data_IF_820315629905
#
_entry.id   IF_820315629905
#
_cell.length_a   1.000
_cell.length_b   1.000
_cell.length_c   1.000
_cell.angle_alpha   90.00
_cell.angle_beta   90.00
_cell.angle_gamma   90.00
#
_symmetry.space_group_name_H-M   'P 1'
#
loop_
_entity.id
_entity.type
_entity.pdbx_description
1 polymer ?
#
# COMPACT_ATOMS: atom_id res chain seq x y z
N UNK A 1 -39.68 -32.50 -12.67
CA UNK A 1 -38.45 -32.61 -12.55
C UNK A 1 -37.75 -31.03 -12.92
N UNK A 2 -37.16 -30.49 -11.76
CA UNK A 2 -36.87 -29.58 -11.56
C UNK A 2 -35.49 -29.15 -12.54
N UNK A 3 -35.45 -28.80 -13.76
CA UNK A 3 -34.83 -28.59 -14.28
C UNK A 3 -33.52 -27.25 -13.68
N UNK A 4 -32.50 -27.86 -13.28
CA UNK A 4 -31.66 -27.11 -12.41
C UNK A 4 -30.48 -26.41 -13.34
N UNK A 5 -30.91 -25.01 -13.46
CA UNK A 5 -29.66 -24.14 -14.41
C UNK A 5 -28.09 -24.12 -14.26
N UNK A 6 -27.69 -25.23 -14.07
CA UNK A 6 -26.36 -25.46 -14.12
C UNK A 6 -25.06 -23.88 -14.72
N UNK A 7 -25.64 -23.20 -15.48
CA UNK A 7 -25.25 -22.03 -16.22
C UNK A 7 -24.87 -21.00 -15.12
N UNK A 8 -25.81 -20.71 -14.02
CA UNK A 8 -25.81 -20.06 -12.89
C UNK A 8 -25.24 -20.08 -11.57
N UNK A 9 -24.39 -21.28 -11.78
CA UNK A 9 -23.32 -21.83 -10.89
C UNK A 9 -21.70 -21.30 -11.02
N UNK A 10 -21.70 -20.27 -10.06
CA UNK A 10 -20.35 -19.86 -10.07
C UNK A 10 -19.15 -20.91 -9.65
N UNK A 11 -18.00 -20.84 -10.41
CA UNK A 11 -16.85 -21.72 -9.91
C UNK A 11 -16.33 -21.25 -8.60
N UNK A 12 -16.01 -22.66 -8.03
CA UNK A 12 -15.51 -22.79 -6.79
C UNK A 12 -14.09 -21.81 -6.85
N UNK A 13 -13.57 -20.86 -7.88
CA UNK A 13 -12.48 -20.51 -8.25
C UNK A 13 -13.15 -19.47 -8.32
N UNK A 14 -13.66 -18.75 -8.88
CA UNK A 14 -14.53 -17.15 -8.73
C UNK A 14 -15.13 -17.50 -7.24
N UNK A 15 -15.91 -17.59 -6.29
CA UNK A 15 -15.76 -17.69 -4.90
C UNK A 15 -14.75 -17.73 -4.32
N UNK A 16 -13.93 -18.51 -4.04
CA UNK A 16 -12.20 -18.16 -3.81
C UNK A 16 -11.56 -16.94 -4.08
N UNK A 17 -11.89 -16.45 -5.42
CA UNK A 17 -11.10 -15.23 -5.65
C UNK A 17 -11.83 -13.91 -5.10
N UNK A 18 -13.17 -13.99 -5.02
CA UNK A 18 -14.21 -12.86 -4.34
C UNK A 18 -14.01 -12.81 -2.87
N UNK A 19 -13.63 -13.83 -2.47
CA UNK A 19 -13.27 -14.07 -0.72
C UNK A 19 -12.18 -12.97 -0.36
N UNK A 20 -11.16 -13.42 -0.95
CA UNK A 20 -10.38 -13.11 -0.89
C UNK A 20 -10.32 -11.62 -1.31
N UNK A 21 -10.29 -11.43 -2.65
CA UNK A 21 -10.26 -9.53 -2.96
C UNK A 21 -11.33 -9.11 -1.84
N UNK A 22 -12.31 -9.56 -1.11
CA UNK A 22 -12.81 -8.83 -0.04
C UNK A 22 -12.23 -9.12 1.12
N UNK A 23 -11.24 -9.90 1.28
CA UNK A 23 -10.21 -10.20 2.58
C UNK A 23 -9.33 -9.10 2.55
N UNK A 24 -8.76 -9.07 1.19
CA UNK A 24 -7.58 -7.76 1.24
C UNK A 24 -7.86 -6.20 1.07
N UNK A 25 -9.42 -6.40 0.49
CA UNK A 25 -9.81 -4.60 0.26
C UNK A 25 -9.65 -4.04 1.67
N UNK A 26 -9.84 -4.12 3.08
CA UNK A 26 -9.47 -3.24 3.82
C UNK A 26 -8.03 -3.11 4.35
N UNK A 27 -7.26 -4.58 4.06
CA UNK A 27 -6.10 -3.72 4.17
C UNK A 27 -5.17 -2.85 3.18
N UNK A 28 -5.69 -3.12 1.95
CA UNK A 28 -5.63 -2.11 0.83
C UNK A 28 -5.81 -1.06 1.00
N UNK A 29 -7.22 -0.61 1.45
CA UNK A 29 -7.46 0.93 1.84
C UNK A 29 -6.85 1.13 3.26
N UNK A 30 -6.60 0.56 4.23
CA UNK A 30 -5.17 1.10 5.13
C UNK A 30 -3.88 1.27 4.81
N UNK A 31 -3.36 0.69 4.07
CA UNK A 31 -2.05 0.46 3.17
C UNK A 31 -2.34 1.99 2.12
N UNK A 32 -3.06 2.38 1.26
CA UNK A 32 -3.31 3.40 0.59
C UNK A 32 -3.17 5.02 1.14
N UNK A 33 -3.90 4.89 2.56
CA UNK A 33 -4.24 5.81 3.51
C UNK A 33 -2.91 6.20 4.01
N UNK A 34 -2.15 4.85 4.60
CA UNK A 34 -0.72 5.17 5.24
C UNK A 34 0.11 5.31 4.22
N UNK A 35 -0.14 4.97 2.76
CA UNK A 35 0.98 5.71 1.62
C UNK A 35 0.80 7.37 1.67
N UNK A 36 -0.22 7.71 1.82
CA UNK A 36 -0.61 9.35 1.41
C UNK A 36 -0.22 10.22 2.57
N UNK A 37 -0.55 9.62 3.83
CA UNK A 37 0.18 9.78 4.93
C UNK A 37 1.43 10.04 4.89
N UNK A 38 2.64 9.07 4.71
CA UNK A 38 3.62 9.14 4.64
C UNK A 38 4.32 9.92 3.63
N UNK A 39 3.67 10.00 2.41
CA UNK A 39 4.32 11.27 1.12
C UNK A 39 4.35 12.75 1.54
N UNK A 40 3.35 12.84 2.85
CA UNK A 40 3.15 14.28 3.51
C UNK A 40 4.24 14.52 4.04
N UNK A 41 4.47 13.38 4.98
CA UNK A 41 5.45 13.69 5.96
C UNK A 41 6.43 13.98 5.36
N UNK A 42 7.24 12.93 4.77
CA UNK A 42 8.35 12.64 3.83
C UNK A 42 8.83 13.87 3.22
N UNK A 43 7.57 14.63 2.83
CA UNK A 43 7.81 16.29 2.34
C UNK A 43 7.65 17.33 3.26
N UNK A 44 7.39 17.18 4.55
CA UNK A 44 7.39 17.87 5.59
C UNK A 44 9.52 17.80 6.38
N UNK A 45 9.69 16.80 6.10
CA UNK A 45 11.08 16.45 6.49
C UNK A 45 12.07 17.01 5.65
N UNK A 46 11.62 17.04 4.21
CA UNK A 46 12.30 17.58 2.99
C UNK A 46 12.12 19.44 3.39
N UNK A 47 11.19 19.84 3.59
CA UNK A 47 10.71 21.20 3.33
C UNK A 47 11.98 21.70 5.10
N UNK A 48 11.94 20.87 6.05
CA UNK A 48 13.20 21.35 7.25
C UNK A 48 14.54 21.36 6.51
N UNK A 49 15.01 20.28 5.86
CA UNK A 49 15.57 20.20 5.64
C UNK A 49 16.38 21.96 4.84
N UNK A 50 15.70 21.93 4.21
CA UNK A 50 15.55 23.05 3.07
C UNK A 50 15.51 24.44 3.73
N UNK A 51 14.62 24.35 5.16
CA UNK A 51 14.87 25.83 6.27
C UNK A 51 15.80 25.57 7.36
N UNK A 52 16.81 24.66 6.89
CA UNK A 52 18.15 24.40 7.90
C UNK A 52 17.88 23.67 8.99
N UNK A 53 16.74 23.09 9.25
CA UNK A 53 16.15 22.02 10.62
C UNK A 53 17.03 20.87 10.65
N UNK A 54 17.27 20.00 11.88
CA UNK A 54 17.88 19.30 12.01
C UNK A 54 16.81 17.97 12.01
N UNK A 55 16.41 17.08 10.91
CA UNK A 55 16.11 15.84 11.04
C UNK A 55 16.54 14.36 10.91
N UNK A 56 15.74 13.64 10.97
CA UNK A 56 16.72 12.30 10.99
C UNK A 56 16.91 11.72 9.59
N UNK A 57 18.03 10.98 9.06
CA UNK A 57 18.38 11.04 7.77
C UNK A 57 18.87 12.62 7.02
N UNK A 58 18.89 12.05 5.98
CA UNK A 58 19.32 12.70 4.83
C UNK A 58 18.24 13.20 4.38
N UNK A 59 18.80 14.33 2.94
CA UNK A 59 17.75 15.20 2.08
C UNK A 59 17.73 13.58 0.99
N UNK A 60 18.46 12.87 0.84
CA UNK A 60 18.89 11.98 -0.33
C UNK A 60 17.95 11.04 0.19
N UNK A 61 17.94 10.30 1.18
CA UNK A 61 17.14 9.36 2.11
C UNK A 61 15.80 9.60 2.47
N UNK A 62 15.67 10.76 2.52
CA UNK A 62 13.91 11.32 2.22
C UNK A 62 13.19 11.26 0.81
N UNK A 63 13.76 11.84 -0.13
CA UNK A 63 13.81 11.71 -1.57
C UNK A 63 13.66 10.27 -1.70
N UNK A 64 14.53 8.99 -1.44
CA UNK A 64 14.60 7.77 -2.00
C UNK A 64 13.34 7.14 -0.97
N UNK A 65 12.88 7.36 0.54
CA UNK A 65 11.76 6.80 1.02
C UNK A 65 10.48 7.69 0.70
N UNK A 66 10.94 8.49 -0.11
CA UNK A 66 9.42 8.99 -0.56
C UNK A 66 8.92 8.57 -1.92
N UNK A 67 9.89 7.99 -2.74
CA UNK A 67 9.75 7.47 -4.18
C UNK A 67 9.46 6.07 -3.82
N UNK A 68 10.10 5.30 -2.87
CA UNK A 68 9.42 3.90 -2.09
C UNK A 68 8.14 4.09 -1.90
N UNK A 69 7.99 5.33 -1.32
CA UNK A 69 6.26 5.19 -0.75
C UNK A 69 5.24 5.23 -1.65
N UNK A 70 5.93 5.69 -2.66
CA UNK A 70 5.25 5.91 -4.02
C UNK A 70 4.88 4.75 -4.72
N UNK A 71 5.66 3.83 -4.76
CA UNK A 71 5.69 2.39 -4.98
C UNK A 71 5.21 1.71 -4.57
N UNK A 72 4.69 1.82 -3.01
CA UNK A 72 4.08 1.11 -2.11
C UNK A 72 2.75 0.87 -2.92
N UNK A 73 2.15 -0.01 -3.57
CA UNK A 73 0.72 -0.19 -4.15
C UNK A 73 0.57 -1.62 -4.76
N UNK A 74 -0.24 -1.73 -5.23
CA UNK A 74 -0.51 -2.89 -5.82
C UNK A 74 -0.04 -3.75 -7.10
N UNK A 75 0.71 -4.44 -7.00
CA UNK A 75 1.69 -4.99 -7.78
C UNK A 75 2.72 -4.72 -7.11
N UNK A 76 3.36 -4.15 -6.46
CA UNK A 76 4.37 -4.18 -5.81
C UNK A 76 4.57 -5.25 -4.25
N UNK A 77 6.37 -6.15 -4.83
CA UNK A 77 5.98 -7.06 -3.93
C UNK A 77 5.96 -6.85 -2.08
N UNK A 78 5.30 -7.66 -1.72
CA UNK A 78 5.00 -7.63 -0.53
C UNK A 78 3.53 -6.86 -0.05
N UNK A 79 3.12 -5.77 -0.80
CA UNK A 79 1.96 -5.63 -0.54
C UNK A 79 0.57 -6.43 -0.51
N UNK A 80 -0.47 -5.79 0.18
CA UNK A 80 -0.47 -5.05 1.64
C UNK A 80 -0.16 -5.55 2.38
N UNK A 81 0.59 -6.02 2.91
CA UNK A 81 1.74 -6.33 4.28
C UNK A 81 2.27 -5.28 4.72
N UNK A 82 1.82 -4.83 5.86
CA UNK A 82 2.34 -3.56 6.64
C UNK A 82 3.98 -3.96 7.16
N UNK A 83 4.61 -5.07 7.29
CA UNK A 83 5.23 -6.02 7.63
C UNK A 83 6.39 -5.51 6.92
N UNK A 84 6.59 -5.12 5.22
CA UNK A 84 7.25 -5.06 4.21
C UNK A 84 7.00 -3.66 3.89
N UNK A 85 6.32 -2.68 4.27
CA UNK A 85 6.52 -1.06 4.08
C UNK A 85 7.82 -0.29 3.86
N UNK A 86 7.99 0.28 3.30
CA UNK A 86 9.45 1.01 3.16
C UNK A 86 9.98 1.63 4.46
N UNK A 87 10.68 1.45 5.07
CA UNK A 87 11.33 1.80 6.14
C UNK A 87 11.63 3.61 6.30
N UNK A 88 11.26 4.61 7.26
CA UNK A 88 12.23 5.95 7.57
C UNK A 88 13.30 5.78 7.48
N UNK A 89 14.10 6.89 7.38
CA UNK A 89 15.53 7.42 7.55
C UNK A 89 15.56 7.34 9.02
N UNK A 90 16.77 7.15 9.54
CA UNK A 90 17.14 6.89 11.06
C UNK A 90 18.42 8.03 10.95
#
# INVERSE_FOLDING_TARGET
MNNIDWSQLRKAEDIKAETEASRLAPLIAAETQWAEQERKFAGEQLEAIEDGESVAGTEREWRDYRTQVRAWKLGAAGYPDSNLRPARPI
#
